data_IF_332609916700
#
_entry.id   IF_332609916700
#
_cell.length_a   1.000
_cell.length_b   1.000
_cell.length_c   1.000
_cell.angle_alpha   90.00
_cell.angle_beta   90.00
_cell.angle_gamma   90.00
#
_symmetry.space_group_name_H-M   'P 1'
#
loop_
_entity.id
_entity.type
_entity.pdbx_description
1 polymer ?
#
# COMPACT_ATOMS: atom_id res chain seq x y z
N UNK A 1 -0.81 18.38 0.75
CA UNK A 1 -0.90 17.65 0.00
C UNK A 1 -1.15 15.86 0.54
N UNK A 2 -2.06 15.47 0.77
CA UNK A 2 -2.58 14.12 0.84
C UNK A 2 -1.86 13.06 0.58
N UNK A 3 -1.22 12.08 0.95
CA UNK A 3 -0.49 10.73 0.18
C UNK A 3 -2.05 10.21 -0.83
N UNK A 4 -1.69 9.60 -2.03
CA UNK A 4 -2.56 8.55 -2.70
C UNK A 4 -1.42 8.41 -3.36
N UNK A 5 -2.09 6.55 -3.63
CA UNK A 5 -1.74 5.67 -4.87
C UNK A 5 -2.02 6.23 -6.53
N UNK A 6 -1.14 6.27 -7.02
CA UNK A 6 -1.06 6.48 -8.20
C UNK A 6 -0.81 5.06 -9.20
N UNK A 7 -0.28 4.47 -8.96
CA UNK A 7 -0.27 3.08 -9.67
C UNK A 7 -0.71 1.93 -8.62
N UNK A 8 -1.20 0.86 -9.21
CA UNK A 8 -1.32 -0.11 -8.48
C UNK A 8 -1.16 -1.42 -9.42
N UNK A 9 0.06 -2.46 -9.47
CA UNK A 9 -0.02 -3.14 -9.95
C UNK A 9 -0.22 -4.43 -9.33
N UNK A 10 -0.65 -5.61 -9.98
CA UNK A 10 -0.93 -7.09 -9.48
C UNK A 10 -0.40 -8.09 -10.20
N UNK A 11 1.11 -8.27 -9.74
CA UNK A 11 2.06 -9.44 -10.67
C UNK A 11 1.71 -10.51 -10.48
N UNK A 12 0.98 -10.99 -9.51
CA UNK A 12 0.54 -12.50 -9.16
C UNK A 12 -1.30 -12.01 -8.29
N UNK A 13 -1.81 -12.94 -9.30
CA UNK A 13 -3.42 -12.17 -8.76
C UNK A 13 -3.58 -12.96 -7.47
N UNK A 14 -3.96 -12.74 -6.18
CA UNK A 14 -4.74 -12.77 -5.07
C UNK A 14 -2.87 -13.64 -4.33
N UNK A 15 -1.67 -12.92 -4.46
CA UNK A 15 -0.58 -13.33 -4.14
C UNK A 15 0.15 -11.97 -3.57
N UNK A 16 0.04 -10.86 -4.23
CA UNK A 16 0.92 -9.75 -4.03
C UNK A 16 -0.12 -8.76 -4.77
N UNK A 17 -0.54 -7.60 -3.47
CA UNK A 17 -0.42 -6.15 -4.51
C UNK A 17 0.67 -5.65 -4.67
N UNK A 18 1.00 -4.62 -5.20
CA UNK A 18 1.94 -3.37 -5.25
C UNK A 18 1.25 -2.33 -4.92
N UNK A 19 1.55 -1.21 -4.67
CA UNK A 19 0.45 0.15 -4.61
C UNK A 19 2.01 1.44 -4.29
N UNK A 20 2.08 1.78 -5.50
CA UNK A 20 3.19 2.87 -5.44
C UNK A 20 2.19 4.52 -5.33
N UNK A 21 3.00 5.30 -4.19
CA UNK A 21 2.51 6.60 -3.90
C UNK A 21 2.87 7.45 -4.96
N UNK A 22 2.20 9.13 -5.06
CA UNK A 22 2.56 9.92 -5.29
C UNK A 22 3.81 10.34 -5.13
N UNK A 23 4.45 9.99 -3.22
CA UNK A 23 5.55 10.51 -3.11
C UNK A 23 6.84 9.42 -3.42
N UNK A 24 6.39 8.49 -4.50
CA UNK A 24 7.45 7.50 -4.92
C UNK A 24 7.69 6.38 -3.74
N UNK A 25 7.02 6.26 -2.46
CA UNK A 25 7.33 4.88 -1.56
C UNK A 25 5.87 4.09 -2.33
N UNK A 26 6.06 2.95 -1.75
CA UNK A 26 5.63 1.19 -2.20
C UNK A 26 5.10 0.91 -1.10
N UNK A 27 3.38 0.32 -1.45
CA UNK A 27 3.00 -0.35 -0.28
C UNK A 27 2.98 -1.75 -1.42
N UNK A 28 3.10 -2.92 -0.17
CA UNK A 28 3.17 -4.28 -0.80
C UNK A 28 2.40 -5.08 0.65
N UNK A 29 1.62 -5.26 -0.10
CA UNK A 29 -0.14 -5.99 0.35
C UNK A 29 0.26 -7.42 -0.14
N UNK A 30 0.48 -8.34 0.56
CA UNK A 30 -0.22 -10.07 0.44
C UNK A 30 -1.28 -10.33 0.79
N UNK A 31 -2.23 -10.56 0.44
CA UNK A 31 -3.98 -10.78 0.46
C UNK A 31 -3.96 -12.54 1.04
N UNK A 32 -2.63 -13.40 0.91
CA UNK A 32 -2.85 -14.65 1.45
C UNK A 32 -2.57 -14.46 2.77
N UNK A 33 -1.93 -13.02 3.38
CA UNK A 33 -1.64 -13.33 5.21
C UNK A 33 -2.57 -12.62 5.39
N UNK A 34 -2.41 -12.51 6.86
CA UNK A 34 -3.40 -11.53 7.90
C UNK A 34 -2.79 -9.86 7.60
N UNK A 35 -3.67 -9.13 7.64
CA UNK A 35 -3.50 -8.02 7.39
C UNK A 35 -2.44 -7.33 8.04
N UNK A 36 -2.07 -7.78 9.42
CA UNK A 36 -0.59 -6.90 10.71
C UNK A 36 0.59 -7.30 9.92
N UNK A 37 0.62 -8.81 9.12
CA UNK A 37 1.91 -8.83 8.55
C UNK A 37 1.50 -9.16 7.08
N UNK A 38 0.76 -9.20 6.10
CA UNK A 38 0.59 -9.09 4.44
C UNK A 38 1.22 -7.40 3.78
N UNK A 39 0.81 -7.07 5.04
CA UNK A 39 1.24 -5.20 4.71
C UNK A 39 2.96 -5.16 4.95
N UNK A 40 3.65 -4.76 3.81
CA UNK A 40 4.97 -4.10 3.98
C UNK A 40 5.45 -2.84 3.13
N UNK A 41 5.75 -1.37 4.13
CA UNK A 41 6.38 -0.54 3.46
C UNK A 41 7.61 0.38 3.14
N UNK A 42 7.68 0.55 1.86
CA UNK A 42 8.94 0.65 1.50
C UNK A 42 9.22 2.30 1.01
N UNK A 43 10.23 2.86 1.32
CA UNK A 43 10.27 4.51 0.50
C UNK A 43 10.73 4.36 -0.61
N UNK A 44 10.30 5.34 -1.44
CA UNK A 44 10.74 5.86 -2.82
C UNK A 44 12.61 5.31 -2.88
N UNK A 45 13.82 4.95 -2.15
CA UNK A 45 14.59 4.33 -1.61
C UNK A 45 14.75 3.23 -1.85
N UNK A 46 13.44 2.50 -1.60
CA UNK A 46 13.39 0.54 -1.22
C UNK A 46 13.57 0.23 0.38
N UNK A 47 13.80 1.44 0.65
CA UNK A 47 14.27 1.20 2.38
C UNK A 47 12.74 0.64 3.01
N UNK A 48 12.79 -0.19 3.88
CA UNK A 48 11.54 -0.82 4.46
C UNK A 48 11.26 0.12 5.23
N UNK A 49 10.28 1.28 5.62
CA UNK A 49 9.59 1.68 6.77
C UNK A 49 9.19 1.46 7.96
N UNK A 50 9.82 1.58 9.39
CA UNK A 50 9.08 1.68 10.23
C UNK A 50 8.50 2.30 11.28
N UNK A 51 7.98 3.85 11.06
CA UNK A 51 7.98 4.84 11.42
C UNK A 51 6.41 4.52 11.48
N UNK A 52 5.87 4.64 12.55
CA UNK A 52 4.19 4.56 13.16
C UNK A 52 3.40 5.53 12.16
N UNK A 53 3.68 7.11 12.04
CA UNK A 53 3.21 8.02 11.59
C UNK A 53 3.19 7.89 10.05
N UNK A 54 4.52 7.45 9.46
CA UNK A 54 4.55 7.58 7.92
C UNK A 54 3.64 6.09 7.19
N UNK A 55 3.54 4.97 8.42
CA UNK A 55 2.75 3.92 7.76
C UNK A 55 1.01 4.29 8.20
N UNK A 56 0.70 4.52 8.76
CA UNK A 56 -0.65 5.19 8.84
C UNK A 56 -0.85 6.36 7.68
N UNK A 57 -0.07 7.26 7.73
CA UNK A 57 -0.56 7.89 6.29
C UNK A 57 -0.88 7.33 4.96
N UNK A 58 0.08 6.47 5.01
CA UNK A 58 0.47 5.25 4.00
C UNK A 58 -1.02 4.43 3.62
N UNK A 59 -1.59 4.00 4.77
CA UNK A 59 -2.92 2.97 5.13
C UNK A 59 -3.96 3.98 5.10
N UNK A 60 -3.92 4.97 5.30
CA UNK A 60 -4.89 6.14 4.97
C UNK A 60 -5.27 6.20 3.26
N UNK A 61 -4.10 6.19 2.86
CA UNK A 61 -4.12 6.64 1.04
C UNK A 61 -4.39 4.82 0.66
N UNK A 62 -3.89 3.87 1.01
CA UNK A 62 -4.70 2.84 0.21
C UNK A 62 -6.05 2.48 0.96
N UNK A 63 -6.69 2.86 2.47
CA UNK A 63 -7.96 3.16 2.55
C UNK A 63 -8.74 3.78 1.78
N UNK A 64 -8.27 4.72 1.29
CA UNK A 64 -9.02 6.10 0.22
C UNK A 64 -9.39 5.32 -0.93
N UNK A 65 -8.22 4.77 -1.20
CA UNK A 65 -7.65 4.22 -2.73
C UNK A 65 -8.82 3.07 -3.14
N UNK A 66 -8.99 2.24 -1.98
CA UNK A 66 -9.63 1.08 -1.92
C UNK A 66 -11.33 1.15 -2.15
N UNK A 67 -11.37 2.12 -1.25
CA UNK A 67 -13.01 3.35 -1.15
C UNK A 67 -12.98 3.43 -2.18
N UNK A 68 -12.53 4.53 -3.00
CA UNK A 68 -12.48 4.83 -4.73
C UNK A 68 -12.52 4.01 -5.75
N UNK A 69 -12.46 2.48 -5.58
CA UNK A 69 -12.21 1.83 -6.04
C UNK A 69 -13.21 0.66 -6.16
N UNK A 70 -13.96 0.84 -5.00
CA UNK A 70 -14.93 -0.22 -4.54
C UNK A 70 -14.38 -1.68 -4.15
N UNK A 71 -13.06 -1.92 -4.12
CA UNK A 71 -12.21 -3.20 -4.01
C UNK A 71 -13.22 -3.52 -2.60
N UNK A 72 -14.41 -3.46 -2.09
CA UNK A 72 -15.15 -4.20 -1.15
C UNK A 72 -16.17 -5.20 -1.63
N UNK A 73 -15.84 -6.06 -1.06
CA UNK A 73 -16.73 -7.48 -1.13
C UNK A 73 -16.40 -7.81 -0.24
#
# INVERSE_FOLDING_TARGET
MALTVTSAQYPHIGKRHIFTLNNGSVVEELPHLPARIGLKFYDAAGHRLYRSSVINEMKDALKRHKQKWKLAK
#
